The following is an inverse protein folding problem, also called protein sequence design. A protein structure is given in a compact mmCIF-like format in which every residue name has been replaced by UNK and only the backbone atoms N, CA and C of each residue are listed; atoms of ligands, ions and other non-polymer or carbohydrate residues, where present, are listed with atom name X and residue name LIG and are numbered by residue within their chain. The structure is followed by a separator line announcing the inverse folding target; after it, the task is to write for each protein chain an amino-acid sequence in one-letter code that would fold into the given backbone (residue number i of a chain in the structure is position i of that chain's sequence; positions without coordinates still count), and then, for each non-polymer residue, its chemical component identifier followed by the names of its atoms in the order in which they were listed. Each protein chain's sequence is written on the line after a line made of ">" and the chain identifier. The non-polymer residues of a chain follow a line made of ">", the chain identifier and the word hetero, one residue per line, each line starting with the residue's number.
data_IF_521168405949
#
_entry.id   IF_521168405949
#
_cell.length_a   1.000
_cell.length_b   1.000
_cell.length_c   1.000
_cell.angle_alpha   90.00
_cell.angle_beta   90.00
_cell.angle_gamma   90.00
#
_symmetry.space_group_name_H-M   'P 1'
#
loop_
_entity.id
_entity.type
_entity.pdbx_description
1 polymer ?
#
# COMPACT_ATOMS: atom_id res chain seq x y z
N UNK A 1 23.96 -24.15 6.27
CA UNK A 1 24.40 -23.57 4.47
C UNK A 1 25.13 -25.27 4.19
N UNK A 2 24.85 -25.64 2.80
CA UNK A 2 25.51 -27.13 2.58
C UNK A 2 26.22 -27.27 1.38
N UNK A 3 26.92 -28.11 1.71
CA UNK A 3 27.66 -28.90 0.12
C UNK A 3 27.50 -30.07 -0.09
N UNK A 4 28.05 -30.33 -0.81
CA UNK A 4 27.81 -31.52 -1.57
C UNK A 4 29.46 -32.03 -1.70
N UNK A 5 29.15 -33.47 -1.73
CA UNK A 5 30.85 -34.33 -1.76
C UNK A 5 30.68 -35.54 -2.58
N UNK A 6 31.29 -35.50 -3.93
CA UNK A 6 31.38 -36.57 -5.06
C UNK A 6 32.31 -37.49 -4.60
N UNK A 7 32.68 -38.59 -4.17
CA UNK A 7 33.71 -39.62 -4.15
C UNK A 7 34.03 -40.72 -5.52
N UNK A 8 35.35 -40.75 -5.66
CA UNK A 8 35.40 -42.15 -6.39
C UNK A 8 36.72 -42.85 -5.60
N UNK A 9 37.71 -43.81 -6.64
CA UNK A 9 38.60 -44.72 -6.97
C UNK A 9 39.79 -43.58 -6.50
N UNK A 10 39.81 -41.98 -7.32
CA UNK A 10 40.83 -41.13 -7.27
C UNK A 10 40.84 -40.42 -6.12
N UNK A 11 39.90 -40.23 -5.24
CA UNK A 11 39.52 -39.33 -4.25
C UNK A 11 37.98 -38.30 -4.26
N UNK A 12 38.18 -37.43 -3.38
CA UNK A 12 36.62 -36.54 -2.83
C UNK A 12 36.73 -35.30 -3.75
N UNK A 13 36.10 -34.50 -4.01
CA UNK A 13 35.42 -33.43 -4.68
C UNK A 13 34.17 -32.76 -4.09
N UNK A 14 34.46 -31.69 -3.25
CA UNK A 14 33.50 -30.42 -2.89
C UNK A 14 32.79 -29.47 -3.59
N UNK A 15 31.26 -29.26 -3.43
CA UNK A 15 30.89 -28.49 -4.50
C UNK A 15 30.99 -27.03 -3.76
N UNK A 16 30.64 -25.94 -4.04
CA UNK A 16 30.15 -24.72 -4.26
C UNK A 16 29.08 -24.97 -2.67
N UNK A 17 29.32 -24.11 -1.83
CA UNK A 17 28.74 -23.74 -0.06
C UNK A 17 27.69 -22.86 -1.02
N UNK A 18 25.95 -23.62 -1.15
CA UNK A 18 25.12 -23.04 -1.19
C UNK A 18 24.11 -22.62 0.33
N UNK A 19 23.47 -22.09 -0.11
CA UNK A 19 22.22 -21.52 1.66
C UNK A 19 20.82 -21.84 1.07
N UNK A 20 20.15 -22.82 1.65
CA UNK A 20 18.85 -23.14 1.63
C UNK A 20 18.04 -22.08 2.42
N UNK A 21 17.37 -21.14 1.75
CA UNK A 21 16.13 -20.52 1.95
C UNK A 21 14.78 -21.03 2.29
N UNK A 22 14.25 -21.05 3.33
CA UNK A 22 12.74 -21.87 3.65
C UNK A 22 11.99 -20.47 3.33
N UNK A 23 11.22 -19.87 2.49
CA UNK A 23 10.74 -18.45 3.27
C UNK A 23 9.36 -18.91 3.59
N UNK A 24 9.24 -18.38 4.84
CA UNK A 24 7.91 -18.23 5.39
C UNK A 24 6.98 -17.82 4.56
N UNK A 25 5.76 -17.92 4.50
CA UNK A 25 4.23 -17.15 3.79
C UNK A 25 4.23 -15.75 4.31
N UNK A 26 4.69 -14.71 3.33
CA UNK A 26 4.21 -13.63 3.55
C UNK A 26 3.41 -13.68 3.94
N UNK A 27 2.77 -12.36 4.72
CA UNK A 27 1.22 -11.86 5.30
C UNK A 27 1.21 -10.74 5.72
N UNK A 28 0.35 -9.67 5.27
CA UNK A 28 0.33 -8.58 6.07
C UNK A 28 0.38 -8.62 7.51
N UNK A 29 0.15 -7.52 8.52
CA UNK A 29 0.24 -7.45 9.75
C UNK A 29 -1.58 -7.35 9.80
N UNK A 30 -1.77 -7.99 10.86
CA UNK A 30 -3.42 -8.17 11.46
C UNK A 30 -3.48 -6.71 12.50
N UNK A 31 -3.45 -5.76 11.54
CA UNK A 31 -3.43 -4.25 12.00
C UNK A 31 -4.72 -4.07 11.87
N UNK A 32 -5.57 -3.27 12.92
CA UNK A 32 -6.62 -2.48 12.42
C UNK A 32 -6.37 -1.27 11.80
N UNK A 33 -7.15 -0.63 10.90
CA UNK A 33 -6.80 -0.09 9.76
C UNK A 33 -8.19 1.38 10.09
N UNK A 34 -7.34 2.38 10.86
CA UNK A 34 -9.06 3.09 10.54
C UNK A 34 -9.32 4.26 9.63
N UNK A 35 -10.49 4.63 9.40
CA UNK A 35 -11.02 5.31 8.53
C UNK A 35 -10.08 6.51 8.47
N UNK A 36 -9.86 6.78 7.13
CA UNK A 36 -8.97 8.21 6.77
C UNK A 36 -10.46 9.20 5.96
N UNK A 37 -10.59 10.32 6.87
CA UNK A 37 -10.92 11.50 6.85
C UNK A 37 -10.34 12.46 6.46
N UNK A 38 -10.40 13.18 5.18
CA UNK A 38 -9.81 13.96 4.00
C UNK A 38 -10.83 15.06 3.70
N UNK A 39 -10.48 16.36 3.30
CA UNK A 39 -11.40 17.23 3.17
C UNK A 39 -10.88 17.35 1.19
N UNK A 40 -12.32 17.60 0.51
CA UNK A 40 -12.08 17.29 -1.15
C UNK A 40 -11.06 18.45 -1.50
N UNK A 41 -10.48 17.82 -2.66
CA UNK A 41 -9.39 18.60 -3.12
C UNK A 41 -7.89 18.10 -2.55
N UNK A 42 -7.73 17.81 -1.43
CA UNK A 42 -6.27 17.66 -0.94
C UNK A 42 -5.63 16.51 -1.70
N UNK A 43 -4.20 16.88 -1.52
CA UNK A 43 -3.96 15.08 -1.92
C UNK A 43 -3.58 14.00 -0.78
N UNK A 44 -3.64 12.80 -1.34
CA UNK A 44 -3.14 11.94 -0.08
C UNK A 44 -2.02 10.26 -0.94
N UNK A 45 -2.21 9.58 0.24
CA UNK A 45 -1.32 8.43 -0.11
C UNK A 45 -2.52 7.41 -0.10
N UNK A 46 -2.75 6.35 0.00
CA UNK A 46 -2.91 5.28 0.48
C UNK A 46 -2.01 4.31 0.19
N UNK A 47 -1.11 3.95 1.37
CA UNK A 47 0.15 2.85 1.89
C UNK A 47 -0.33 1.59 1.34
N UNK A 48 0.50 0.83 0.66
CA UNK A 48 0.40 -0.53 0.69
C UNK A 48 1.56 -1.17 1.64
N UNK A 49 2.65 -1.17 1.61
CA UNK A 49 3.50 -1.84 2.59
C UNK A 49 3.47 -2.99 2.48
N UNK A 50 3.66 -3.51 1.35
CA UNK A 50 3.94 -5.42 1.41
C UNK A 50 5.03 -6.22 2.37
N UNK A 51 4.51 -7.34 2.75
CA UNK A 51 5.67 -7.68 3.57
C UNK A 51 6.82 -7.72 2.66
N UNK A 52 8.22 -8.35 3.38
CA UNK A 52 9.00 -8.71 2.37
C UNK A 52 8.74 -9.92 1.85
N UNK A 53 9.73 -10.04 0.84
CA UNK A 53 9.84 -12.07 0.42
C UNK A 53 10.42 -11.85 -1.33
N UNK A 54 10.59 -12.86 -1.52
CA UNK A 54 11.54 -13.01 -2.61
C UNK A 54 10.78 -12.90 -3.85
N UNK A 55 11.48 -11.22 -4.25
CA UNK A 55 11.16 -11.04 -5.67
C UNK A 55 11.42 -11.75 -7.23
N UNK A 56 10.28 -11.60 -8.05
CA UNK A 56 9.70 -10.06 -8.59
C UNK A 56 8.79 -10.34 -7.33
N UNK A 57 8.16 -9.46 -6.86
CA UNK A 57 6.81 -8.43 -6.34
C UNK A 57 5.87 -7.63 -6.76
N UNK A 58 4.41 -7.83 -7.46
CA UNK A 58 3.62 -7.06 -8.03
C UNK A 58 2.55 -6.62 -7.44
N UNK A 59 2.12 -5.64 -7.36
CA UNK A 59 1.42 -5.01 -6.26
C UNK A 59 -0.02 -4.84 -7.33
N UNK A 60 -1.04 -4.88 -6.63
CA UNK A 60 -2.19 -4.61 -7.33
C UNK A 60 -3.40 -3.58 -6.12
N UNK A 61 -4.13 -2.79 -7.10
CA UNK A 61 -4.75 -1.96 -5.53
C UNK A 61 -6.47 -2.54 -6.75
N UNK A 62 -7.49 -2.95 -5.50
CA UNK A 62 -8.57 -3.58 -6.29
C UNK A 62 -9.49 -3.41 -4.82
N UNK A 63 -10.97 -3.46 -5.59
CA UNK A 63 -11.92 -3.47 -4.60
C UNK A 63 -12.10 -4.99 -4.02
N UNK A 64 -12.82 -5.23 -3.05
CA UNK A 64 -13.32 -6.47 -2.07
C UNK A 64 -13.83 -7.43 -3.50
N UNK A 65 -14.43 -7.17 -3.98
CA UNK A 65 -15.03 -7.92 -5.29
C UNK A 65 -13.84 -8.48 -6.55
N UNK A 66 -12.35 -8.04 -6.63
CA UNK A 66 -11.87 -8.32 -7.05
C UNK A 66 -11.14 -7.28 -8.40
N UNK A 67 -12.52 -6.40 -8.59
CA UNK A 67 -11.99 -5.45 -9.74
C UNK A 67 -10.80 -4.45 -9.82
N UNK A 68 -10.66 -4.18 -10.12
CA UNK A 68 -9.30 -3.22 -10.55
C UNK A 68 -9.56 -1.44 -10.00
N UNK A 69 -8.74 -0.71 -8.79
CA UNK A 69 -9.43 0.82 -8.88
C UNK A 69 -9.07 1.47 -10.46
N UNK A 70 -9.69 2.05 -10.80
CA UNK A 70 -9.37 2.79 -11.90
C UNK A 70 -8.11 3.91 -11.39
N UNK A 71 -7.31 3.67 -12.58
CA UNK A 71 -6.61 4.70 -12.47
C UNK A 71 -6.34 5.96 -13.23
N UNK A 72 -5.87 6.70 -13.69
CA UNK A 72 -5.76 8.02 -14.35
C UNK A 72 -4.64 9.10 -13.60
N UNK A 73 -4.71 10.29 -14.95
CA UNK A 73 -3.22 10.99 -14.69
C UNK A 73 -3.82 11.73 -12.38
N UNK A 74 -4.93 11.53 -12.10
CA UNK A 74 -5.43 11.89 -10.76
C UNK A 74 -5.23 10.99 -9.47
N UNK A 75 -5.07 9.69 -10.13
CA UNK A 75 -5.53 8.46 -9.55
C UNK A 75 -4.03 7.54 -9.87
N UNK A 76 -3.25 7.06 -9.47
CA UNK A 76 -2.07 6.58 -10.16
C UNK A 76 -1.35 5.50 -8.86
N UNK A 77 -0.85 4.43 -8.95
CA UNK A 77 0.03 3.41 -8.06
C UNK A 77 1.69 3.72 -8.05
N UNK A 78 2.19 4.06 -7.04
CA UNK A 78 3.85 4.53 -7.31
C UNK A 78 4.70 3.17 -7.76
N UNK A 79 5.85 3.44 -7.70
CA UNK A 79 6.60 2.30 -8.25
C UNK A 79 6.52 1.68 -6.76
N UNK A 80 7.02 2.15 -5.85
CA UNK A 80 6.58 1.50 -4.62
C UNK A 80 5.33 1.06 -3.87
N UNK A 81 4.30 0.43 -4.87
CA UNK A 81 2.86 0.15 -4.87
C UNK A 81 1.90 0.90 -4.37
N UNK A 82 1.75 2.03 -3.75
CA UNK A 82 1.18 3.32 -2.90
C UNK A 82 0.51 3.77 -4.26
N UNK A 83 -0.75 3.68 -3.43
CA UNK A 83 -1.84 4.64 -4.36
C UNK A 83 -1.90 6.12 -4.24
N UNK A 84 -1.16 6.59 -5.33
CA UNK A 84 -1.32 8.36 -5.01
C UNK A 84 -2.90 8.92 -5.36
N UNK A 85 -3.38 9.60 -5.07
CA UNK A 85 -4.34 10.63 -5.15
C UNK A 85 -4.11 12.23 -5.36
N UNK A 86 -3.69 13.11 -6.46
CA UNK A 86 -3.13 14.21 -6.57
C UNK A 86 -4.10 15.04 -5.97
N UNK A 87 -5.15 15.04 -6.27
CA UNK A 87 -6.82 15.74 -5.52
C UNK A 87 -7.87 14.21 -5.08
N UNK A 88 -8.55 14.20 -4.00
CA UNK A 88 -9.62 13.66 -3.93
C UNK A 88 -10.90 14.07 -3.81
N UNK A 89 -11.65 13.19 -4.35
CA UNK A 89 -13.09 14.14 -5.33
C UNK A 89 -14.17 12.95 -4.14
N UNK A 90 -15.37 13.54 -3.85
CA UNK A 90 -16.41 13.09 -3.22
C UNK A 90 -16.60 11.43 -3.56
N UNK A 91 -16.37 11.06 -4.76
CA UNK A 91 -16.82 9.68 -5.70
C UNK A 91 -15.60 9.12 -5.10
N UNK A 92 -14.69 9.33 -4.53
CA UNK A 92 -13.24 8.45 -3.40
C UNK A 92 -13.76 8.15 -2.77
N UNK A 93 -14.81 8.50 -1.77
CA UNK A 93 -15.11 7.71 -1.06
C UNK A 93 -15.94 6.12 -0.77
N UNK A 94 -15.03 5.34 -0.15
CA UNK A 94 -15.61 4.18 -0.19
C UNK A 94 -14.51 3.27 0.71
N UNK A 95 -15.19 2.10 1.39
CA UNK A 95 -14.33 1.33 2.43
C UNK A 95 -13.89 0.30 2.04
N UNK A 96 -13.60 -0.38 0.62
CA UNK A 96 -13.24 -1.53 0.05
C UNK A 96 -11.47 -1.37 -0.53
N UNK A 97 -10.50 -0.06 -0.38
CA UNK A 97 -9.62 -0.42 -1.09
C UNK A 97 -8.72 -1.32 -0.44
N UNK A 98 -8.28 -2.07 -1.38
CA UNK A 98 -7.19 -3.38 -0.92
C UNK A 98 -6.17 -3.61 -2.20
N UNK A 99 -5.12 -3.49 -1.28
CA UNK A 99 -3.66 -3.51 -1.63
C UNK A 99 -3.40 -5.05 -1.70
N UNK A 100 -3.09 -5.62 -2.75
CA UNK A 100 -2.86 -7.18 -2.70
C UNK A 100 -1.38 -7.10 -3.46
N UNK A 101 -0.79 -8.19 -2.69
CA UNK A 101 0.77 -8.41 -3.17
C UNK A 101 0.97 -9.91 -3.67
N UNK A 102 1.33 -9.71 -4.75
CA UNK A 102 1.77 -11.38 -5.23
C UNK A 102 2.98 -11.47 -5.30
N UNK A 103 3.70 -12.84 -5.28
CA UNK A 103 4.42 -13.27 -5.00
C UNK A 103 4.87 -14.81 -5.95
N UNK A 104 5.18 -14.81 -7.01
CA UNK A 104 5.14 -15.22 -8.15
C UNK A 104 5.76 -16.24 -7.87
N UNK A 105 7.49 -16.22 -7.03
CA UNK A 105 8.22 -17.23 -6.86
C UNK A 105 7.12 -18.69 -5.39
N UNK A 106 6.26 -17.82 -4.88
CA UNK A 106 6.39 -18.52 -3.87
C UNK A 106 4.25 -19.03 -4.54
N UNK A 107 3.94 -18.72 -5.53
CA UNK A 107 2.81 -18.68 -5.94
C UNK A 107 2.00 -18.56 -5.02
N UNK A 108 1.72 -17.31 -4.11
CA UNK A 108 0.79 -16.86 -3.20
C UNK A 108 0.51 -15.47 -3.69
N UNK A 109 -0.97 -14.86 -3.60
CA UNK A 109 -1.28 -13.70 -3.42
C UNK A 109 -1.58 -13.33 -1.86
N UNK A 110 -1.48 -11.99 -1.10
CA UNK A 110 -1.85 -12.04 0.28
C UNK A 110 -2.22 -10.40 -0.07
N UNK A 111 -3.60 -10.18 0.79
CA UNK A 111 -4.42 -8.74 0.60
C UNK A 111 -4.39 -8.32 1.74
N UNK A 112 -3.76 -7.35 1.90
CA UNK A 112 -4.21 -6.32 3.26
C UNK A 112 -5.45 -6.17 3.67
N UNK A 113 -5.52 -5.38 5.07
CA UNK A 113 -7.07 -5.00 5.48
C UNK A 113 -7.83 -3.91 4.56
N UNK A 114 -8.86 -4.22 4.25
CA UNK A 114 -9.51 -3.39 3.33
C UNK A 114 -9.38 -1.81 4.12
N UNK A 115 -9.01 -0.49 3.37
CA UNK A 115 -9.05 0.62 4.12
C UNK A 115 -10.37 1.59 3.46
N UNK A 116 -10.24 2.16 4.52
CA UNK A 116 -11.78 3.06 4.01
C UNK A 116 -11.33 4.78 4.20
N UNK A 117 -11.94 5.39 3.08
CA UNK A 117 -11.57 6.67 3.21
C UNK A 117 -12.87 7.52 2.86
N UNK A 118 -12.78 8.13 3.44
CA UNK A 118 -14.05 9.39 3.17
C UNK A 118 -13.70 10.57 2.98
N UNK A 119 -14.09 10.94 1.96
CA UNK A 119 -13.75 12.26 1.36
C UNK A 119 -15.11 13.36 1.68
N UNK A 120 -14.72 14.74 2.76
CA UNK A 120 -15.43 15.87 3.22
C UNK A 120 -15.55 16.79 2.68
N UNK A 121 -16.74 17.38 2.19
CA UNK A 121 -17.12 18.83 1.62
C UNK A 121 -16.26 19.81 2.61
N UNK A 122 -15.42 20.62 2.05
CA UNK A 122 -15.48 22.23 2.51
C UNK A 122 -17.20 22.83 2.42
N UNK A 123 -17.63 22.58 4.42
CA UNK A 123 -18.18 23.65 4.90
C UNK A 123 -18.25 24.91 4.92
N UNK A 124 -18.17 25.83 3.57
CA UNK A 124 -18.33 26.62 3.35
C UNK A 124 -19.56 27.38 4.59
N UNK A 125 -19.28 28.15 5.69
CA UNK A 125 -20.31 28.57 6.43
C UNK A 125 -20.58 29.96 5.35
N UNK A 126 -21.48 30.17 4.73
CA UNK A 126 -22.31 31.33 4.43
C UNK A 126 -23.11 31.64 5.70
N UNK A 127 -22.64 31.93 6.68
CA UNK A 127 -23.17 32.42 8.10
C UNK A 127 -23.37 33.80 7.70
N UNK A 128 -24.13 34.46 6.65
CA UNK A 128 -24.13 36.20 6.72
C UNK A 128 -25.35 36.52 7.72
N UNK A 129 -24.37 36.74 8.70
CA UNK A 129 -25.20 37.99 9.47
C UNK A 129 -24.41 37.81 10.79
N UNK A 130 -23.59 39.14 11.44
CA UNK A 130 -23.29 39.62 12.78
C UNK A 130 -22.30 38.78 13.97
N UNK A 131 -21.12 39.06 14.71
CA UNK A 131 -20.73 40.15 14.90
C UNK A 131 -19.13 39.89 15.42
N UNK A 132 -18.09 40.77 14.83
CA UNK A 132 -16.90 40.97 15.63
C UNK A 132 -16.13 40.61 16.71
N UNK A 133 -15.34 39.78 17.04
CA UNK A 133 -14.28 40.23 17.40
C UNK A 133 -12.49 39.14 16.81
N UNK A 134 -11.79 39.70 16.62
CA UNK A 134 -10.54 39.71 16.47
C UNK A 134 -9.76 38.23 17.04
N UNK A 135 -9.02 37.85 16.44
CA UNK A 135 -7.63 37.19 16.43
C UNK A 135 -6.58 36.49 15.26
N UNK A 136 -5.56 37.18 15.36
CA UNK A 136 -4.43 36.74 13.86
C UNK A 136 -4.28 35.47 13.61
N UNK A 137 -3.81 35.16 12.55
CA UNK A 137 -2.94 34.55 11.54
C UNK A 137 -2.53 32.82 12.38
N UNK A 138 -2.72 32.21 11.13
CA UNK A 138 -1.59 30.80 11.82
C UNK A 138 -1.10 31.08 10.33
N UNK A 139 -0.04 31.33 9.84
CA UNK A 139 0.93 30.50 8.73
C UNK A 139 1.18 29.01 8.10
N UNK A 140 0.62 28.58 6.89
CA UNK A 140 1.09 27.26 7.32
C UNK A 140 2.52 27.68 6.00
N UNK A 141 3.30 27.03 6.71
CA UNK A 141 4.57 26.97 6.04
C UNK A 141 4.73 25.22 5.21
N UNK A 142 4.68 25.50 4.06
CA UNK A 142 6.06 24.11 3.63
C UNK A 142 5.45 22.72 3.82
#
# INVERSE_FOLDING_TARGET
>A
KYCCYASNALGTSMSQEIELIVPGIPKFPKEKIDPIDIEHGDAMVLHCNPPKGIPPLHIYWMNIDLQHIPQDERVSMGLNGDLYFANVDENDSRSDYCCFAAFPKLRTIVQKMPMTLTVTRLKYTNDSRSSNAAKANLIKER
#
